data_IF_669777331379
#
_entry.id   IF_669777331379
#
_cell.length_a   1.000
_cell.length_b   1.000
_cell.length_c   1.000
_cell.angle_alpha   90.00
_cell.angle_beta   90.00
_cell.angle_gamma   90.00
#
_symmetry.space_group_name_H-M   'P 1'
#
loop_
_entity.id
_entity.type
_entity.pdbx_description
1 polymer ?
#
# COMPACT_ATOMS: atom_id res chain seq x y z
N UNK A 1 -22.60 -8.30 -1.53
CA UNK A 1 -21.76 -7.30 -2.45
C UNK A 1 -22.25 -6.21 -2.25
N UNK A 2 -23.62 -5.88 -2.08
CA UNK A 2 -24.40 -4.32 -1.36
C UNK A 2 -23.62 -4.42 -0.70
N UNK A 3 -23.25 -4.68 0.76
CA UNK A 3 -22.91 -4.48 2.03
C UNK A 3 -21.45 -4.00 1.78
N UNK A 4 -20.05 -4.53 0.59
CA UNK A 4 -19.20 -4.02 0.43
C UNK A 4 -19.13 -2.94 -0.52
N UNK A 5 -20.07 -2.48 -1.25
CA UNK A 5 -20.30 -1.39 -1.53
C UNK A 5 -20.25 -0.20 -0.75
N UNK A 6 -21.46 -0.54 0.04
CA UNK A 6 -21.81 0.30 1.17
C UNK A 6 -20.36 0.85 1.77
N UNK A 7 -19.83 -0.48 2.63
CA UNK A 7 -18.80 -0.04 3.22
C UNK A 7 -17.09 0.66 2.69
N UNK A 8 -16.98 0.09 1.40
CA UNK A 8 -15.92 0.48 0.79
C UNK A 8 -15.99 1.71 -0.34
N UNK A 9 -16.98 1.13 -0.93
CA UNK A 9 -17.16 2.85 -2.25
C UNK A 9 -16.27 1.93 -3.54
N UNK A 10 -16.66 0.79 -3.47
CA UNK A 10 -15.35 -0.05 -4.03
C UNK A 10 -16.82 -1.10 -5.56
N UNK A 11 -17.24 -0.42 -6.18
CA UNK A 11 -17.94 -1.21 -7.46
C UNK A 11 -17.17 -2.51 -8.08
N UNK A 12 -15.56 -2.92 -8.11
CA UNK A 12 -15.28 -4.33 -8.84
C UNK A 12 -14.13 -4.98 -7.34
N UNK A 13 -14.94 -5.98 -7.40
CA UNK A 13 -14.64 -6.78 -6.75
C UNK A 13 -14.01 -7.93 -7.64
N UNK A 14 -12.54 -8.35 -6.63
CA UNK A 14 -12.39 -10.05 -7.02
C UNK A 14 -13.02 -11.15 -6.24
N UNK A 15 -13.65 -11.83 -6.86
CA UNK A 15 -13.99 -13.71 -6.18
C UNK A 15 -13.04 -14.38 -5.92
N UNK A 16 -13.06 -14.55 -4.60
CA UNK A 16 -11.71 -16.20 -4.41
C UNK A 16 -12.97 -17.21 -3.84
N UNK A 17 -12.09 -18.53 -3.75
CA UNK A 17 -12.49 -20.01 -3.48
C UNK A 17 -13.09 -19.32 -1.43
N UNK A 18 -12.19 -19.11 -1.22
CA UNK A 18 -12.57 -19.12 -0.09
C UNK A 18 -13.06 -17.64 0.55
N UNK A 19 -13.25 -16.77 -0.03
CA UNK A 19 -14.03 -15.39 0.62
C UNK A 19 -12.79 -14.46 1.40
N UNK A 20 -11.61 -15.06 1.30
CA UNK A 20 -10.97 -14.18 1.97
C UNK A 20 -10.07 -12.97 0.98
N UNK A 21 -10.05 -11.80 1.26
CA UNK A 21 -8.98 -10.79 0.25
C UNK A 21 -7.92 -11.72 -0.60
N UNK A 22 -6.88 -12.23 -0.12
CA UNK A 22 -6.01 -13.05 -0.55
C UNK A 22 -6.10 -14.35 -0.91
N UNK A 23 -7.33 -14.76 -1.43
CA UNK A 23 -7.89 -16.35 -1.86
C UNK A 23 -7.44 -16.64 -2.83
N UNK A 24 -7.51 -17.51 -3.84
CA UNK A 24 -6.99 -18.15 -5.05
C UNK A 24 -8.63 -17.77 -5.69
N UNK A 25 -8.00 -16.24 -6.97
CA UNK A 25 -8.94 -15.60 -7.69
C UNK A 25 -9.67 -16.83 -8.54
N UNK A 26 -10.83 -16.71 -8.57
CA UNK A 26 -11.94 -17.68 -9.21
C UNK A 26 -13.07 -16.68 -10.24
N UNK A 27 -12.82 -15.20 -9.86
CA UNK A 27 -13.63 -14.46 -11.00
C UNK A 27 -13.44 -13.20 -10.44
N UNK A 28 -14.32 -12.57 -10.92
CA UNK A 28 -14.21 -10.62 -11.14
C UNK A 28 -15.72 -10.03 -10.93
N UNK A 29 -16.34 -9.83 -10.52
CA UNK A 29 -17.29 -8.71 -10.66
C UNK A 29 -17.68 -7.68 -10.32
N UNK A 30 -18.34 -6.60 -11.37
CA UNK A 30 -18.31 -5.42 -11.46
C UNK A 30 -19.91 -4.73 -11.11
N UNK A 31 -20.06 -3.22 -10.56
CA UNK A 31 -21.39 -3.29 -10.87
C UNK A 31 -22.31 -3.14 -12.27
N UNK A 32 -21.61 -3.42 -13.04
CA UNK A 32 -22.15 -3.82 -14.74
C UNK A 32 -22.87 -4.98 -15.07
N UNK A 33 -22.39 -5.96 -13.59
CA UNK A 33 -22.47 -7.20 -14.21
C UNK A 33 -23.96 -8.03 -14.09
N UNK A 34 -24.81 -6.90 -12.84
CA UNK A 34 -25.93 -7.71 -12.18
C UNK A 34 -26.82 -6.55 -11.55
N UNK A 35 -28.34 -6.41 -11.81
CA UNK A 35 -29.03 -5.27 -11.15
C UNK A 35 -29.88 -5.50 -10.42
N UNK A 36 -29.63 -5.31 -8.67
CA UNK A 36 -30.13 -5.56 -8.12
C UNK A 36 -31.99 -6.14 -7.73
N UNK A 37 -32.42 -4.68 -8.24
CA UNK A 37 -34.04 -4.86 -9.10
C UNK A 37 -34.27 -6.20 -9.74
N UNK A 38 -33.57 -6.30 -10.70
CA UNK A 38 -33.83 -7.48 -11.51
C UNK A 38 -33.95 -9.02 -11.46
N UNK A 39 -32.46 -9.15 -10.90
CA UNK A 39 -31.66 -10.77 -10.26
C UNK A 39 -31.94 -10.59 -9.02
N UNK A 40 -32.41 -10.29 -8.21
CA UNK A 40 -32.74 -10.75 -6.66
C UNK A 40 -31.10 -10.37 -5.71
N UNK A 41 -31.78 -10.24 -4.53
CA UNK A 41 -30.86 -9.90 -3.55
C UNK A 41 -30.05 -11.38 -3.23
N UNK A 42 -30.29 -12.71 -3.80
CA UNK A 42 -30.22 -13.99 -2.68
C UNK A 42 -29.84 -14.77 -4.12
N UNK A 43 -29.36 -14.38 -5.35
CA UNK A 43 -28.47 -14.32 -6.06
C UNK A 43 -27.06 -14.47 -5.87
N UNK A 44 -26.73 -16.21 -6.85
CA UNK A 44 -25.27 -16.58 -6.36
C UNK A 44 -24.39 -15.68 -7.50
N UNK A 45 -23.55 -14.75 -6.48
CA UNK A 45 -22.39 -14.20 -7.13
C UNK A 45 -22.12 -15.25 -8.80
N UNK A 46 -21.90 -16.44 -8.66
CA UNK A 46 -21.13 -17.33 -9.40
C UNK A 46 -21.61 -16.73 -10.93
N UNK A 47 -23.06 -16.60 -10.46
CA UNK A 47 -23.84 -16.35 -11.77
C UNK A 47 -23.45 -15.31 -12.85
N UNK A 48 -23.40 -14.00 -11.99
CA UNK A 48 -22.83 -12.87 -12.85
C UNK A 48 -21.80 -12.55 -13.08
N UNK A 49 -20.24 -13.47 -11.86
CA UNK A 49 -18.61 -12.89 -12.05
C UNK A 49 -18.49 -13.41 -13.65
N UNK A 50 -17.50 -12.27 -14.13
CA UNK A 50 -16.84 -12.71 -15.39
C UNK A 50 -15.59 -13.92 -14.21
N UNK A 51 -15.65 -15.46 -14.95
CA UNK A 51 -15.12 -16.34 -14.24
C UNK A 51 -13.38 -16.06 -15.06
N UNK A 52 -12.78 -16.68 -14.09
CA UNK A 52 -11.27 -16.51 -14.20
C UNK A 52 -10.72 -16.96 -15.45
N UNK A 53 -11.29 -17.92 -16.27
CA UNK A 53 -10.44 -18.41 -17.46
C UNK A 53 -10.97 -17.20 -18.39
N UNK A 54 -11.56 -16.09 -18.10
CA UNK A 54 -11.96 -14.95 -19.02
C UNK A 54 -11.15 -13.88 -18.63
N UNK A 55 -10.63 -13.85 -17.64
CA UNK A 55 -10.15 -12.88 -17.30
C UNK A 55 -9.03 -12.25 -17.82
N UNK A 56 -8.46 -11.14 -18.05
CA UNK A 56 -6.76 -10.96 -18.33
C UNK A 56 -6.39 -10.69 -17.24
N UNK A 57 -5.46 -11.42 -16.84
CA UNK A 57 -4.30 -10.85 -15.41
C UNK A 57 -3.27 -10.53 -15.60
N UNK A 58 -2.72 -9.80 -14.69
CA UNK A 58 -1.28 -9.49 -14.36
C UNK A 58 -0.59 -10.43 -13.00
N UNK A 59 0.76 -10.90 -13.73
CA UNK A 59 1.41 -11.56 -12.52
C UNK A 59 2.31 -10.33 -11.54
N UNK A 60 2.41 -10.80 -10.69
CA UNK A 60 2.83 -10.47 -9.33
C UNK A 60 4.83 -9.71 -9.82
N UNK A 61 4.58 -8.63 -9.74
CA UNK A 61 6.12 -7.89 -9.82
C UNK A 61 5.91 -6.91 -11.15
N UNK A 62 5.19 -7.23 -11.67
CA UNK A 62 4.12 -6.08 -13.14
C UNK A 62 4.44 -4.97 -12.56
N UNK A 63 4.93 -4.39 -13.82
CA UNK A 63 5.26 -2.66 -13.34
C UNK A 63 4.12 -1.99 -14.02
N UNK A 64 3.73 -0.80 -13.01
CA UNK A 64 2.74 -0.23 -13.47
C UNK A 64 2.36 0.30 -15.18
N UNK A 65 3.59 0.54 -15.67
CA UNK A 65 3.45 1.02 -16.95
C UNK A 65 2.92 -0.32 -18.34
N UNK A 66 3.85 -1.81 -18.09
CA UNK A 66 3.08 -2.64 -17.96
C UNK A 66 1.85 -3.29 -17.54
N UNK A 67 1.31 -2.72 -16.61
CA UNK A 67 0.12 -3.37 -16.27
C UNK A 67 -0.83 -2.06 -16.97
N UNK A 68 -0.87 -1.48 -17.36
CA UNK A 68 -1.74 0.06 -17.89
C UNK A 68 -1.59 -0.38 -19.37
N UNK A 69 -0.54 -0.76 -20.05
CA UNK A 69 -0.49 -1.42 -21.40
C UNK A 69 -1.34 -2.64 -21.72
N UNK A 70 -1.40 -3.58 -20.55
CA UNK A 70 -2.55 -4.41 -20.84
C UNK A 70 -3.38 -4.10 -20.87
N UNK A 71 -4.38 -2.92 -20.14
CA UNK A 71 -5.37 -2.60 -19.37
C UNK A 71 -6.26 -1.66 -20.53
N UNK A 72 -4.66 -0.75 -21.86
CA UNK A 72 -5.27 -0.33 -22.82
C UNK A 72 -5.63 -1.28 -24.23
N UNK A 73 -4.53 -2.40 -23.87
CA UNK A 73 -4.43 -3.33 -25.29
C UNK A 73 -5.85 -4.30 -25.13
N UNK A 74 -6.57 -4.52 -23.55
CA UNK A 74 -8.02 -4.97 -23.54
C UNK A 74 -8.92 -4.60 -23.09
N UNK A 75 -8.84 -3.14 -23.09
CA UNK A 75 -10.15 -2.26 -22.97
C UNK A 75 -10.79 -2.16 -21.69
N UNK A 76 -9.67 -2.70 -20.43
CA UNK A 76 -10.08 -2.87 -19.07
C UNK A 76 -10.59 -1.89 -18.08
N UNK A 77 -10.89 -1.59 -17.20
CA UNK A 77 -10.85 -0.59 -16.01
C UNK A 77 -10.33 -0.80 -14.89
N UNK A 78 -10.02 -2.38 -14.31
CA UNK A 78 -9.39 -2.72 -13.92
C UNK A 78 -8.62 -3.79 -14.01
N UNK A 79 -7.13 -4.46 -13.87
CA UNK A 79 -6.69 -5.40 -13.91
C UNK A 79 -6.14 -6.50 -12.70
N UNK A 80 -6.55 -7.42 -12.51
CA UNK A 80 -6.50 -8.43 -11.60
C UNK A 80 -4.90 -8.71 -11.37
N UNK A 81 -3.73 -8.29 -10.25
CA UNK A 81 -2.30 -8.99 -10.12
C UNK A 81 -2.72 -10.13 -9.30
N UNK A 82 -2.05 -11.41 -9.98
CA UNK A 82 -2.18 -12.50 -9.47
C UNK A 82 -0.57 -13.01 -8.93
N UNK A 83 -0.75 -14.27 -7.73
CA UNK A 83 0.88 -15.12 -7.63
C UNK A 83 1.22 -16.13 -8.64
N UNK A 84 1.96 -16.80 -8.44
CA UNK A 84 1.61 -17.85 -8.91
C UNK A 84 0.65 -19.25 -8.70
N UNK A 85 0.94 -18.97 -7.60
CA UNK A 85 -0.62 -19.74 -6.88
C UNK A 85 -1.86 -19.60 -7.32
N UNK A 86 -1.93 -18.47 -8.22
CA UNK A 86 -3.79 -17.85 -8.44
C UNK A 86 -3.96 -16.93 -7.42
N UNK A 87 -3.28 -16.72 -6.44
CA UNK A 87 -3.81 -15.77 -5.30
C UNK A 87 -4.31 -14.28 -5.74
N UNK A 88 -5.20 -13.75 -5.38
CA UNK A 88 -5.47 -12.51 -5.50
C UNK A 88 -4.27 -11.31 -4.83
N UNK A 89 -3.76 -10.57 -5.44
CA UNK A 89 -2.60 -9.90 -4.63
C UNK A 89 -3.36 -8.57 -4.86
N UNK A 90 -3.51 -7.96 -5.36
CA UNK A 90 -3.94 -6.27 -5.70
C UNK A 90 -4.82 -6.12 -7.39
N UNK A 91 -5.60 -4.93 -7.35
CA UNK A 91 -6.20 -4.33 -8.55
C UNK A 91 -4.94 -3.35 -8.90
N UNK A 92 -4.98 -3.16 -9.97
CA UNK A 92 -4.20 -2.03 -10.78
C UNK A 92 -5.42 -1.20 -11.57
N UNK A 93 -5.85 -0.27 -11.38
CA UNK A 93 -6.87 0.45 -12.23
C UNK A 93 -6.49 1.75 -13.12
N UNK A 94 -7.04 1.26 -14.08
CA UNK A 94 -6.68 2.87 -15.25
C UNK A 94 -6.93 3.99 -14.78
N UNK A 95 -7.45 4.60 -13.69
CA UNK A 95 -7.38 6.02 -13.31
C UNK A 95 -5.61 5.69 -12.27
N UNK A 96 -5.11 4.78 -12.29
CA UNK A 96 -3.92 4.75 -11.07
C UNK A 96 -3.06 5.45 -11.91
N UNK A 97 -2.60 4.59 -13.27
CA UNK A 97 -1.92 5.39 -14.15
C UNK A 97 -1.79 6.89 -14.32
N UNK A 98 -3.22 7.39 -14.24
CA UNK A 98 -3.16 9.14 -14.81
C UNK A 98 -2.86 10.04 -13.70
N UNK A 99 -3.14 9.08 -12.12
CA UNK A 99 -2.77 9.76 -11.50
C UNK A 99 -1.73 9.89 -10.93
N UNK A 100 -0.63 8.79 -11.14
CA UNK A 100 0.54 8.61 -11.18
C UNK A 100 1.54 9.21 -11.97
N UNK A 101 0.61 9.52 -13.38
CA UNK A 101 1.63 10.48 -14.21
C UNK A 101 1.10 12.01 -14.26
N UNK A 102 0.22 12.49 -13.16
CA UNK A 102 -0.23 13.85 -12.98
C UNK A 102 0.87 14.14 -11.59
N UNK A 103 1.33 12.64 -10.59
CA UNK A 103 1.38 12.91 -9.52
C UNK A 103 2.77 12.25 -9.61
N UNK A 104 3.91 12.50 -9.92
CA UNK A 104 4.95 11.50 -10.68
C UNK A 104 5.81 11.39 -9.33
N UNK A 105 5.76 12.41 -8.04
CA UNK A 105 6.31 12.51 -6.73
C UNK A 105 5.96 11.09 -5.82
N UNK A 106 4.51 10.56 -6.20
CA UNK A 106 4.06 9.42 -5.22
C UNK A 106 5.13 8.38 -5.33
N UNK A 107 5.16 8.32 -4.06
CA UNK A 107 6.21 7.04 -3.66
C UNK A 107 5.27 5.52 -3.27
N UNK A 108 5.55 4.59 -4.60
CA UNK A 108 4.92 3.53 -4.08
C UNK A 108 5.77 2.18 -3.44
N UNK A 109 5.06 1.62 -2.96
CA UNK A 109 6.12 0.17 -2.48
C UNK A 109 5.86 -0.54 -4.07
N UNK A 110 7.12 -1.38 -4.32
CA UNK A 110 7.07 -1.58 -5.65
C UNK A 110 6.47 -3.18 -5.87
N UNK A 111 5.83 -3.89 -4.69
CA UNK A 111 5.81 -4.84 -4.87
C UNK A 111 3.86 -5.18 -4.61
N UNK A 112 3.49 -4.53 -3.69
CA UNK A 112 2.14 -4.32 -3.32
C UNK A 112 1.62 -2.99 -3.77
N UNK A 113 1.96 -2.24 -4.61
CA UNK A 113 1.42 -0.65 -5.24
C UNK A 113 0.61 0.02 -4.25
N UNK A 114 1.40 -0.28 -2.98
CA UNK A 114 0.46 1.12 -1.83
C UNK A 114 1.53 1.71 -1.92
N UNK A 115 0.71 2.85 -1.42
CA UNK A 115 1.42 3.87 -1.14
C UNK A 115 2.42 3.81 0.19
N UNK A 116 3.73 4.31 0.01
CA UNK A 116 4.54 4.46 1.16
C UNK A 116 4.09 5.46 2.30
N UNK A 117 4.11 5.44 3.54
CA UNK A 117 3.21 6.12 4.47
C UNK A 117 4.64 6.43 5.89
N UNK A 118 4.46 8.03 5.23
CA UNK A 118 4.99 8.74 6.71
C UNK A 118 4.90 8.99 7.87
N UNK A 119 5.34 9.10 9.12
CA UNK A 119 4.86 9.15 10.77
C UNK A 119 5.31 9.86 10.99
N UNK A 120 5.22 11.47 11.89
CA UNK A 120 6.20 11.96 12.70
C UNK A 120 5.99 11.60 14.05
N UNK A 121 7.46 11.30 14.70
CA UNK A 121 7.37 10.83 16.18
C UNK A 121 7.95 12.05 17.12
N UNK A 122 7.92 11.51 18.07
CA UNK A 122 8.97 12.68 19.00
C UNK A 122 9.68 11.59 20.22
N UNK A 123 11.03 12.10 20.70
CA UNK A 123 11.82 11.45 21.61
C UNK A 123 10.76 11.25 22.97
N UNK A 124 9.94 11.73 23.30
CA UNK A 124 8.97 11.31 24.90
C UNK A 124 8.07 10.21 24.62
N UNK A 125 7.67 10.16 23.66
CA UNK A 125 6.27 8.46 23.49
C UNK A 125 6.96 7.41 22.50
N UNK A 126 7.81 7.78 21.78
CA UNK A 126 8.25 6.80 20.59
C UNK A 126 8.04 5.46 21.32
N UNK A 127 8.28 4.64 22.24
CA UNK A 127 8.46 3.72 22.56
C UNK A 127 6.95 3.00 22.49
N UNK A 128 5.78 3.75 22.95
CA UNK A 128 4.05 3.76 22.61
C UNK A 128 3.70 3.86 21.21
N UNK A 129 4.09 4.50 20.70
CA UNK A 129 3.87 5.21 19.23
C UNK A 129 3.94 4.20 18.68
N UNK A 130 5.51 4.47 18.36
CA UNK A 130 5.75 3.80 16.91
C UNK A 130 5.78 1.96 16.91
N UNK A 131 5.61 1.08 18.19
CA UNK A 131 4.75 -0.18 17.83
C UNK A 131 3.67 0.11 17.18
N UNK A 132 2.42 0.64 17.53
CA UNK A 132 1.53 1.32 17.23
C UNK A 132 1.30 1.64 15.71
N UNK A 133 2.29 2.38 14.98
CA UNK A 133 2.57 3.24 13.82
C UNK A 133 2.40 1.53 13.09
N UNK A 134 3.53 1.08 13.28
CA UNK A 134 4.12 -0.61 13.09
C UNK A 134 2.99 -1.00 12.90
N UNK A 135 2.13 -1.50 13.61
CA UNK A 135 0.85 -2.37 13.66
C UNK A 135 0.11 -1.75 12.17
N UNK A 136 -0.23 -0.53 12.58
CA UNK A 136 -0.45 0.13 11.21
C UNK A 136 -0.31 -0.04 9.97
N UNK A 137 1.22 -0.17 9.83
CA UNK A 137 1.75 -0.46 8.55
C UNK A 137 2.34 0.88 7.88
N UNK A 138 3.16 1.58 9.12
CA UNK A 138 3.67 2.39 8.57
C UNK A 138 5.21 2.54 7.93
N UNK A 139 5.69 2.49 6.79
CA UNK A 139 6.90 2.71 6.13
C UNK A 139 8.20 3.42 6.96
N UNK A 140 7.66 4.55 6.84
CA UNK A 140 8.76 5.37 7.23
C UNK A 140 8.42 6.36 8.74
N UNK A 141 9.62 6.45 10.05
CA UNK A 141 8.86 7.17 11.04
C UNK A 141 10.23 8.39 11.03
N UNK A 142 9.81 9.55 11.44
CA UNK A 142 10.43 10.52 11.17
C UNK A 142 10.27 11.74 12.68
N UNK A 143 11.56 11.55 13.40
CA UNK A 143 11.66 12.11 14.70
C UNK A 143 11.78 14.00 14.42
N UNK A 144 10.51 14.29 14.97
CA UNK A 144 10.51 16.14 14.24
C UNK A 144 10.56 16.52 15.74
N UNK A 145 11.93 17.86 15.47
CA UNK A 145 12.25 18.67 16.33
C UNK A 145 13.19 19.41 16.27
N UNK A 146 12.63 20.91 17.21
CA UNK A 146 13.63 22.12 16.79
C UNK A 146 14.96 22.26 16.92
N UNK A 147 15.72 20.70 17.58
CA UNK A 147 16.82 20.08 17.76
C UNK A 147 17.47 19.12 17.57
N UNK A 148 17.73 18.36 16.40
CA UNK A 148 18.29 17.21 16.38
C UNK A 148 19.75 16.63 17.28
N UNK A 149 20.05 17.58 17.16
CA UNK A 149 21.67 17.46 17.89
C UNK A 149 22.08 17.25 19.26
N UNK A 150 20.92 15.80 19.63
CA UNK A 150 20.67 15.71 21.33
C UNK A 150 20.99 13.94 21.01
N UNK A 151 20.98 13.68 22.31
CA UNK A 151 21.24 12.40 23.02
C UNK A 151 19.63 11.50 22.80
N UNK A 152 18.85 12.30 23.42
CA UNK A 152 16.94 11.59 22.88
C UNK A 152 16.99 11.39 21.68
N UNK A 153 17.28 12.00 20.73
CA UNK A 153 17.38 11.83 19.41
C UNK A 153 18.03 10.38 18.91
N UNK A 154 18.87 10.16 19.64
CA UNK A 154 20.13 8.99 19.38
C UNK A 154 19.74 8.10 19.91
N UNK A 155 19.03 8.15 21.07
CA UNK A 155 18.82 6.73 21.90
C UNK A 155 17.67 6.58 21.32
N UNK A 156 16.97 7.28 20.67
CA UNK A 156 15.41 6.80 19.91
C UNK A 156 15.32 6.10 18.76
N UNK A 157 16.31 6.67 17.71
CA UNK A 157 16.99 5.90 16.56
C UNK A 157 17.65 4.47 16.93
N UNK A 158 18.61 4.40 18.20
CA UNK A 158 18.83 3.31 18.43
C UNK A 158 18.13 2.41 18.28
N UNK A 159 16.96 2.95 19.37
CA UNK A 159 16.07 1.46 19.75
C UNK A 159 14.99 1.40 18.79
N UNK A 160 14.72 2.07 17.90
CA UNK A 160 13.88 1.90 16.62
C UNK A 160 14.71 0.81 15.55
N UNK A 161 16.17 1.21 15.44
CA UNK A 161 16.73 0.18 14.82
C UNK A 161 16.72 -1.08 15.53
N UNK A 162 16.99 -1.20 16.45
CA UNK A 162 17.18 -2.41 17.71
C UNK A 162 16.11 -3.59 17.27
N UNK A 163 14.95 -2.66 17.13
CA UNK A 163 13.65 -3.46 17.36
C UNK A 163 13.04 -3.35 15.93
N UNK A 164 13.30 -2.91 14.45
CA UNK A 164 12.83 -2.46 13.57
C UNK A 164 13.37 -2.55 12.53
N UNK A 165 14.31 -2.78 12.61
CA UNK A 165 15.67 -2.47 11.63
C UNK A 165 15.30 -3.56 10.36
N UNK A 166 15.03 -3.17 9.21
CA UNK A 166 14.94 -3.56 7.91
C UNK A 166 12.86 -3.77 7.80
N UNK A 167 12.61 -3.03 8.92
CA UNK A 167 10.52 -3.08 8.43
C UNK A 167 10.27 -1.53 8.73
N UNK A 168 10.94 -0.78 8.98
CA UNK A 168 10.95 0.96 9.19
C UNK A 168 12.10 2.02 8.95
N UNK A 169 11.69 2.82 8.66
CA UNK A 169 12.97 3.59 7.84
C UNK A 169 12.74 4.91 8.99
N UNK A 170 13.95 5.09 9.34
CA UNK A 170 13.44 6.36 10.84
C UNK A 170 14.79 7.55 10.33
N UNK A 171 13.58 8.51 9.86
CA UNK A 171 14.72 9.49 9.92
C UNK A 171 14.49 10.84 11.25
N UNK A 172 15.37 11.77 11.27
CA UNK A 172 15.96 12.66 12.23
C UNK A 172 16.23 13.65 11.75
N UNK A 173 15.97 14.77 12.73
CA UNK A 173 16.10 16.23 12.53
C UNK A 173 15.16 17.07 13.78
N UNK A 174 15.09 18.94 13.31
CA UNK A 174 15.89 19.10 12.65
C UNK A 174 17.40 19.26 13.03
N UNK A 175 18.62 19.53 11.79
CA UNK A 175 19.54 20.06 12.44
C UNK A 175 20.21 20.79 11.15
N UNK A 176 20.64 22.15 11.59
CA UNK A 176 21.00 24.00 10.85
C UNK A 176 22.79 23.56 10.38
N UNK A 177 23.50 22.36 10.56
CA UNK A 177 24.61 22.44 10.51
C UNK A 177 25.69 21.26 10.26
N UNK A 178 26.80 21.06 9.80
CA UNK A 178 27.31 19.54 9.71
C UNK A 178 27.61 19.24 10.58
N UNK A 179 27.64 19.63 11.81
CA UNK A 179 28.13 18.78 12.92
C UNK A 179 26.77 17.95 13.51
N UNK A 180 25.93 18.83 13.56
CA UNK A 180 24.35 17.85 13.55
C UNK A 180 23.72 17.38 12.80
N UNK A 181 24.49 17.49 11.61
CA UNK A 181 23.71 15.95 10.60
C UNK A 181 25.10 15.13 10.66
N UNK A 182 26.17 15.57 10.47
CA UNK A 182 27.06 14.23 11.29
C UNK A 182 26.74 13.37 11.88
N UNK A 183 26.18 13.69 13.27
CA UNK A 183 25.98 13.49 14.58
C UNK A 183 24.79 12.21 14.19
N UNK A 184 23.61 12.77 13.34
CA UNK A 184 22.53 11.94 13.35
C UNK A 184 22.83 10.60 12.44
N UNK A 185 23.93 10.92 11.36
CA UNK A 185 24.63 9.99 10.93
C UNK A 185 25.22 8.50 11.24
N UNK A 186 26.10 8.83 11.98
CA UNK A 186 26.38 8.23 12.97
C UNK A 186 25.72 7.72 13.94
N UNK A 187 24.26 7.99 14.64
CA UNK A 187 23.24 7.82 14.93
C UNK A 187 22.70 6.68 14.71
N UNK A 188 23.33 6.40 13.04
CA UNK A 188 22.74 5.38 12.07
C UNK A 188 20.94 6.15 11.67
N UNK A 189 20.61 7.29 11.66
CA UNK A 189 19.62 7.59 11.22
C UNK A 189 19.64 7.51 9.72
N UNK A 190 18.22 6.90 8.67
CA UNK A 190 18.20 6.07 7.50
C UNK A 190 18.34 7.88 6.28
N UNK A 191 17.25 8.93 7.26
CA UNK A 191 17.86 10.11 6.70
C UNK A 191 17.32 10.98 7.32
N UNK A 192 18.02 12.82 6.93
CA UNK A 192 18.30 13.57 8.28
C UNK A 192 17.49 14.74 7.40
N UNK A 193 16.84 15.01 8.35
CA UNK A 193 15.96 16.79 8.11
C UNK A 193 16.11 17.66 8.32
N UNK A 194 16.63 18.90 7.18
CA UNK A 194 17.22 20.09 8.13
C UNK A 194 16.64 21.14 7.62
#
# INVERSE_FOLDING_TARGET
>A
VERIIEETGHTTMGVTDDGTPNGKLVGMLTSRDYRIDHDGRDSLVKNFMTPFEKLTVGKLGITLSEANQLIWDHKLNALPIIDENQKLMYFVFRKDYESHRENPNELLDPQTKELLVGAGINSRDYKERVPALVEAGVDVVCIDSSDGFSEWQKETIAWVKEKYEGKVLIGAGNVVDKEGFDYLVEAGADFIKV
#
